data_IF_589122401824
#
_entry.id   IF_589122401824
#
_cell.length_a   1.000
_cell.length_b   1.000
_cell.length_c   1.000
_cell.angle_alpha   90.00
_cell.angle_beta   90.00
_cell.angle_gamma   90.00
#
_symmetry.space_group_name_H-M   'P 1'
#
loop_
_entity.id
_entity.type
_entity.pdbx_description
1 polymer ?
#
# COMPACT_ATOMS: atom_id res chain seq x y z
N UNK A 1 -22.55 -68.99 24.33
CA UNK A 1 -20.82 -69.24 24.73
C UNK A 1 -20.39 -67.91 24.79
N UNK A 2 -20.62 -66.49 25.54
CA UNK A 2 -19.78 -66.51 26.45
C UNK A 2 -18.50 -65.75 26.12
N UNK A 3 -17.88 -64.49 26.32
CA UNK A 3 -18.02 -63.16 27.29
C UNK A 3 -17.69 -61.90 26.86
N UNK A 4 -18.25 -60.92 27.32
CA UNK A 4 -17.97 -60.19 28.61
C UNK A 4 -16.61 -59.57 28.58
N UNK A 5 -16.08 -58.48 28.53
CA UNK A 5 -16.41 -57.32 29.39
C UNK A 5 -15.64 -55.95 29.20
N UNK A 6 -16.12 -54.94 28.94
CA UNK A 6 -14.97 -53.61 28.66
C UNK A 6 -15.44 -51.91 28.98
N UNK A 7 -16.47 -51.59 30.20
CA UNK A 7 -16.75 -50.78 30.54
C UNK A 7 -15.82 -49.84 30.38
N UNK A 8 -15.91 -48.59 30.28
CA UNK A 8 -15.57 -47.04 31.14
C UNK A 8 -16.43 -45.85 30.30
N UNK A 9 -16.82 -45.27 31.04
CA UNK A 9 -17.09 -43.85 31.62
C UNK A 9 -17.58 -43.03 30.09
N UNK A 10 -18.90 -42.23 30.55
CA UNK A 10 -19.31 -41.15 30.76
C UNK A 10 -18.70 -39.97 30.85
N UNK A 11 -19.58 -39.27 29.43
CA UNK A 11 -18.83 -37.78 29.59
C UNK A 11 -19.57 -36.99 29.02
N UNK A 12 -21.07 -36.78 29.37
CA UNK A 12 -21.84 -35.79 29.45
C UNK A 12 -21.29 -34.64 28.87
N UNK A 13 -20.95 -34.29 27.76
CA UNK A 13 -21.45 -32.97 27.21
C UNK A 13 -22.29 -31.93 26.90
N UNK A 14 -22.44 -31.49 27.79
CA UNK A 14 -23.76 -30.33 27.82
C UNK A 14 -24.37 -29.83 26.67
N UNK A 15 -25.83 -29.84 26.45
CA UNK A 15 -26.76 -29.71 25.26
C UNK A 15 -27.34 -28.32 25.65
N UNK A 16 -26.09 -27.03 25.40
CA UNK A 16 -26.35 -25.65 25.57
C UNK A 16 -26.28 -25.47 24.40
N UNK A 17 -27.55 -25.15 23.71
CA UNK A 17 -28.49 -24.99 23.21
C UNK A 17 -28.51 -23.23 23.22
N UNK A 18 -27.27 -22.46 22.54
CA UNK A 18 -26.94 -21.24 22.49
C UNK A 18 -27.55 -21.12 20.99
N UNK A 19 -28.62 -20.28 20.51
CA UNK A 19 -29.75 -19.73 19.04
C UNK A 19 -27.56 -18.76 19.08
N UNK A 20 -26.98 -19.70 17.94
CA UNK A 20 -25.69 -19.03 17.41
C UNK A 20 -26.90 -17.96 15.96
N UNK A 21 -27.01 -16.47 16.56
CA UNK A 21 -27.46 -15.59 15.70
C UNK A 21 -26.45 -16.02 14.12
N UNK A 22 -26.98 -16.57 13.15
CA UNK A 22 -26.46 -16.93 12.13
C UNK A 22 -25.91 -15.81 11.26
N UNK A 23 -26.22 -13.93 11.39
CA UNK A 23 -25.73 -12.93 11.17
C UNK A 23 -23.70 -12.62 11.43
N UNK A 24 -23.41 -13.27 13.02
CA UNK A 24 -22.33 -12.95 13.36
C UNK A 24 -21.09 -13.95 12.42
N UNK A 25 -21.55 -15.09 12.10
CA UNK A 25 -20.44 -16.32 11.70
C UNK A 25 -20.38 -16.24 9.89
N UNK A 26 -21.29 -15.37 9.47
CA UNK A 26 -20.91 -15.02 7.97
C UNK A 26 -20.22 -13.76 8.16
N UNK A 27 -20.23 -12.63 8.81
CA UNK A 27 -19.27 -11.83 8.64
C UNK A 27 -17.74 -12.31 8.85
N UNK A 28 -17.47 -13.06 10.23
CA UNK A 28 -16.29 -13.46 10.38
C UNK A 28 -15.71 -14.26 9.79
N UNK A 29 -16.78 -15.22 9.05
CA UNK A 29 -15.79 -16.23 7.84
C UNK A 29 -15.30 -15.53 6.85
N UNK A 30 -16.38 -14.13 5.96
CA UNK A 30 -16.00 -13.41 5.11
C UNK A 30 -15.03 -12.29 5.08
N UNK A 31 -14.51 -12.13 6.39
CA UNK A 31 -13.27 -11.28 6.63
C UNK A 31 -12.23 -12.08 7.12
N UNK A 32 -12.15 -13.27 7.66
CA UNK A 32 -11.09 -14.07 7.48
C UNK A 32 -10.78 -14.66 6.38
N UNK A 33 -11.71 -15.52 5.15
CA UNK A 33 -11.13 -15.67 4.13
C UNK A 33 -11.09 -14.25 3.25
N UNK A 34 -11.19 -13.22 3.13
CA UNK A 34 -10.91 -11.85 3.14
C UNK A 34 -9.08 -12.04 3.14
N UNK A 35 -8.73 -11.91 4.54
CA UNK A 35 -7.24 -12.03 4.92
C UNK A 35 -7.05 -13.01 4.80
N UNK A 36 -7.41 -14.04 4.27
CA UNK A 36 -6.01 -15.19 4.11
C UNK A 36 -6.09 -15.48 2.31
N UNK A 37 -7.05 -15.20 1.39
CA UNK A 37 -6.65 -14.76 0.21
C UNK A 37 -5.81 -13.46 -0.06
N UNK A 38 -5.95 -12.27 0.65
CA UNK A 38 -4.85 -11.49 0.87
C UNK A 38 -3.20 -11.79 0.88
N UNK A 39 -3.08 -13.12 1.36
CA UNK A 39 -1.79 -13.65 1.74
C UNK A 39 -1.20 -14.81 0.99
N UNK A 40 -1.75 -15.32 0.39
CA UNK A 40 -1.63 -15.80 -1.21
C UNK A 40 -1.48 -14.69 -2.08
N UNK A 41 -0.27 -14.05 -2.37
CA UNK A 41 0.38 -13.18 -3.03
C UNK A 41 0.97 -14.01 -4.61
N UNK A 42 0.05 -14.14 -5.38
CA UNK A 42 1.01 -14.89 -6.66
C UNK A 42 1.95 -14.31 -7.39
N UNK A 43 2.99 -15.09 -7.92
CA UNK A 43 4.09 -14.82 -8.70
C UNK A 43 3.54 -14.52 -9.62
N UNK A 44 3.65 -13.92 -11.00
CA UNK A 44 3.63 -13.60 -12.04
C UNK A 44 4.37 -14.81 -12.93
N UNK A 45 3.87 -15.08 -13.33
CA UNK A 45 4.95 -16.24 -14.62
C UNK A 45 5.96 -15.89 -15.19
N UNK A 46 5.98 -14.67 -15.89
CA UNK A 46 6.89 -13.65 -17.26
C UNK A 46 7.88 -13.13 -16.07
N UNK A 47 7.35 -12.18 -15.26
CA UNK A 47 8.04 -11.39 -14.11
C UNK A 47 8.87 -11.82 -13.11
N UNK A 48 8.02 -13.43 -12.57
CA UNK A 48 8.41 -13.72 -11.20
C UNK A 48 8.46 -12.49 -10.06
N UNK A 49 7.98 -11.64 -10.39
CA UNK A 49 8.03 -10.79 -8.62
C UNK A 49 6.38 -11.04 -8.57
N UNK A 50 6.04 -10.98 -7.12
CA UNK A 50 4.86 -10.99 -6.32
C UNK A 50 3.81 -9.76 -6.53
N UNK A 51 2.63 -10.53 -6.34
CA UNK A 51 1.42 -8.83 -6.84
C UNK A 51 0.45 -9.43 -6.14
N UNK A 52 -0.25 -8.20 -5.49
CA UNK A 52 -2.00 -8.69 -5.19
C UNK A 52 -3.30 -9.34 -6.23
N UNK A 53 -3.67 -10.22 -6.09
CA UNK A 53 -4.80 -10.50 -7.08
C UNK A 53 -5.11 -10.17 -8.06
N UNK A 54 -5.72 -8.44 -7.89
CA UNK A 54 -6.24 -7.63 -8.39
C UNK A 54 -5.83 -7.26 -9.55
N UNK A 55 -3.95 -6.99 -9.89
CA UNK A 55 -3.73 -7.03 -10.55
C UNK A 55 -3.01 -7.86 -11.27
N UNK A 56 -3.62 -9.20 -11.83
CA UNK A 56 -3.67 -10.06 -12.38
C UNK A 56 -4.48 -10.23 -13.66
N UNK A 57 -4.38 -10.10 -14.94
CA UNK A 57 -5.74 -10.53 -16.09
C UNK A 57 -6.57 -11.94 -15.49
N UNK A 58 -7.64 -11.47 -15.76
CA UNK A 58 -8.50 -12.76 -15.78
C UNK A 58 -8.41 -13.54 -17.09
N UNK A 59 -8.40 -14.84 -16.96
CA UNK A 59 -8.72 -15.58 -18.62
C UNK A 59 -7.56 -16.74 -18.18
N UNK A 60 -8.43 -17.96 -18.64
CA UNK A 60 -7.51 -18.88 -19.07
C UNK A 60 -6.79 -19.37 -19.89
N UNK A 61 -6.01 -19.99 -19.67
CA UNK A 61 -4.69 -20.28 -20.95
C UNK A 61 -3.38 -19.43 -21.14
N UNK A 62 -3.49 -18.71 -22.20
CA UNK A 62 -1.84 -17.79 -22.14
C UNK A 62 -2.22 -16.62 -20.89
N UNK A 63 -2.94 -16.48 -20.77
CA UNK A 63 -3.08 -15.03 -19.59
C UNK A 63 -3.08 -15.92 -18.19
N UNK A 64 -3.01 -16.64 -18.08
CA UNK A 64 -3.40 -17.37 -16.51
C UNK A 64 -2.01 -16.91 -16.19
N UNK A 65 -2.20 -16.78 -14.19
CA UNK A 65 -1.12 -16.50 -13.62
C UNK A 65 -0.23 -15.28 -14.20
N UNK A 66 -0.68 -13.96 -14.96
CA UNK A 66 0.12 -13.70 -15.80
C UNK A 66 -0.42 -11.56 -15.01
N UNK A 67 0.57 -10.88 -14.88
CA UNK A 67 0.20 -10.08 -14.28
C UNK A 67 -0.27 -8.63 -15.47
N UNK A 68 -1.01 -7.79 -15.25
CA UNK A 68 -1.42 -6.61 -16.28
C UNK A 68 -0.63 -6.18 -17.18
N UNK A 69 0.84 -5.53 -16.65
CA UNK A 69 1.51 -5.54 -17.70
C UNK A 69 2.49 -6.01 -18.46
N UNK A 70 2.72 -7.53 -17.90
CA UNK A 70 2.76 -8.50 -18.40
C UNK A 70 2.26 -8.44 -19.61
N UNK A 71 0.90 -8.64 -19.26
CA UNK A 71 0.27 -9.31 -20.50
C UNK A 71 -0.11 -8.04 -21.64
N UNK A 72 0.31 -7.02 -21.17
CA UNK A 72 0.77 -5.68 -22.11
C UNK A 72 1.26 -5.94 -23.13
N UNK A 73 2.59 -5.78 -22.51
CA UNK A 73 3.66 -6.27 -22.81
C UNK A 73 4.05 -7.11 -23.94
N UNK A 74 3.32 -8.32 -23.49
CA UNK A 74 3.08 -9.77 -24.60
C UNK A 74 2.14 -9.44 -25.53
N UNK A 75 1.33 -8.37 -25.51
CA UNK A 75 0.14 -8.88 -26.64
C UNK A 75 -0.69 -9.62 -26.36
N UNK A 76 -1.04 -9.85 -24.92
CA UNK A 76 -1.80 -11.08 -24.50
C UNK A 76 -3.25 -10.38 -24.22
N UNK A 77 -2.95 -9.03 -24.00
CA UNK A 77 -4.76 -8.05 -23.86
C UNK A 77 -4.19 -6.75 -23.76
N UNK A 78 -5.31 -5.53 -24.58
CA UNK A 78 -5.44 -4.82 -24.82
C UNK A 78 -4.98 -3.67 -23.73
N UNK A 79 -4.50 -2.52 -24.04
CA UNK A 79 -4.53 -1.36 -22.79
C UNK A 79 -5.92 -1.10 -22.50
N UNK A 80 -7.39 -0.92 -24.10
CA UNK A 80 -8.23 -0.64 -23.46
C UNK A 80 -8.84 -1.70 -22.31
N UNK A 81 -8.82 -2.96 -22.84
CA UNK A 81 -9.56 -4.20 -21.78
C UNK A 81 -8.91 -3.94 -20.47
N UNK A 82 -8.11 -3.41 -20.16
CA UNK A 82 -7.46 -3.60 -18.26
C UNK A 82 -7.31 -2.24 -17.79
N UNK A 83 -8.61 -1.89 -17.15
CA UNK A 83 -8.31 -0.98 -16.22
C UNK A 83 -8.31 -0.91 -15.08
N UNK A 84 -7.54 -2.06 -14.50
CA UNK A 84 -6.42 -2.37 -13.30
C UNK A 84 -5.04 -2.48 -13.78
N UNK A 85 -4.86 -1.98 -15.01
CA UNK A 85 -3.43 -1.60 -15.70
C UNK A 85 -3.43 -0.23 -14.61
N UNK A 86 -2.53 -0.24 -13.75
CA UNK A 86 -2.07 0.81 -12.99
C UNK A 86 -1.51 2.17 -13.89
N UNK A 87 -2.51 2.63 -14.36
CA UNK A 87 -2.49 3.73 -16.02
C UNK A 87 -0.95 4.47 -15.43
N UNK A 88 0.02 4.73 -16.33
CA UNK A 88 1.40 5.52 -16.04
C UNK A 88 0.72 7.32 -15.91
N UNK A 89 -0.35 6.96 -16.42
CA UNK A 89 -1.11 8.71 -15.99
C UNK A 89 -1.49 8.94 -14.59
N UNK A 90 -1.60 7.76 -13.62
CA UNK A 90 -2.22 7.90 -12.58
C UNK A 90 -1.12 8.19 -12.10
N UNK A 91 -0.07 7.24 -12.15
CA UNK A 91 1.60 7.15 -11.63
C UNK A 91 2.06 8.99 -11.41
N UNK A 92 2.10 9.24 -12.72
CA UNK A 92 2.63 10.47 -12.77
C UNK A 92 1.84 11.47 -12.49
N UNK A 93 0.26 11.87 -11.95
CA UNK A 93 -0.34 12.67 -11.67
C UNK A 93 -0.10 12.48 -10.15
N UNK A 94 -0.23 11.46 -9.37
CA UNK A 94 0.09 11.17 -7.89
C UNK A 94 1.70 11.67 -7.83
N UNK A 95 2.68 11.55 -8.38
CA UNK A 95 4.00 11.39 -8.51
C UNK A 95 4.20 13.51 -8.77
N UNK A 96 3.44 13.84 -9.51
CA UNK A 96 3.34 15.19 -9.30
C UNK A 96 2.54 16.11 -8.31
N UNK A 97 1.95 15.55 -7.56
CA UNK A 97 1.28 16.26 -6.28
C UNK A 97 2.32 15.87 -5.26
N UNK A 98 3.07 14.75 -5.26
CA UNK A 98 3.85 14.89 -4.44
C UNK A 98 5.28 15.42 -4.34
N UNK A 99 5.93 15.93 -5.99
CA UNK A 99 6.78 16.66 -5.96
C UNK A 99 6.67 18.31 -5.53
N UNK A 100 5.35 18.70 -5.88
CA UNK A 100 4.82 20.21 -5.56
C UNK A 100 5.22 19.64 -3.99
N UNK A 101 4.39 19.28 -3.16
CA UNK A 101 4.88 18.97 -1.82
C UNK A 101 6.39 18.64 -1.21
N UNK A 102 7.01 18.03 -2.02
CA UNK A 102 8.39 17.52 -1.02
C UNK A 102 9.61 18.88 -2.06
N UNK A 103 9.09 19.27 -2.82
CA UNK A 103 10.23 20.68 -3.41
C UNK A 103 10.66 21.66 -2.09
N UNK A 104 10.20 21.83 -1.21
CA UNK A 104 10.67 22.71 -0.21
C UNK A 104 11.51 22.04 0.45
N UNK A 105 11.09 20.43 0.98
CA UNK A 105 12.05 19.76 1.92
C UNK A 105 13.38 19.45 0.99
N UNK A 106 13.33 19.04 -0.17
CA UNK A 106 14.35 18.69 -0.73
C UNK A 106 15.29 19.87 -0.74
N UNK A 107 14.70 21.41 -1.17
CA UNK A 107 15.73 22.39 -1.22
C UNK A 107 16.13 22.42 0.15
N UNK A 108 15.51 22.20 1.85
CA UNK A 108 15.85 22.54 2.89
C UNK A 108 17.07 21.33 3.20
N UNK A 109 16.67 20.23 2.87
CA UNK A 109 17.99 19.57 2.97
C UNK A 109 19.33 19.61 2.55
N UNK A 110 18.78 20.68 0.84
CA UNK A 110 20.21 20.43 0.18
C UNK A 110 20.85 21.57 0.57
N UNK A 111 20.15 22.83 1.14
CA UNK A 111 20.82 24.00 1.59
C UNK A 111 21.63 23.64 2.67
N UNK A 112 20.90 22.75 3.67
CA UNK A 112 21.75 22.09 4.73
C UNK A 112 22.98 21.56 4.02
N UNK A 113 22.71 20.82 3.37
CA UNK A 113 24.28 19.72 2.84
C UNK A 113 25.06 20.78 2.69
N UNK A 114 24.85 22.04 1.85
CA UNK A 114 25.53 22.62 0.83
C UNK A 114 26.24 23.58 2.53
N UNK A 115 25.44 23.74 3.30
CA UNK A 115 26.37 24.60 4.29
C UNK A 115 27.23 23.51 5.32
N UNK A 116 27.19 22.26 5.41
CA UNK A 116 27.68 21.64 6.01
C UNK A 116 28.82 21.62 5.37
N UNK A 117 28.88 21.42 3.95
CA UNK A 117 29.82 21.07 3.40
C UNK A 117 30.92 22.14 2.84
N UNK A 118 30.27 23.24 2.75
CA UNK A 118 30.69 24.70 2.01
C UNK A 118 30.46 25.61 2.69
N UNK A 119 29.75 25.60 3.48
CA UNK A 119 29.36 27.34 4.30
C UNK A 119 30.01 27.51 4.95
N UNK A 120 30.85 26.94 5.63
CA UNK A 120 31.53 27.33 7.29
C UNK A 120 33.19 27.98 6.77
N UNK A 121 33.24 28.14 6.12
CA UNK A 121 34.52 28.73 6.14
C UNK A 121 34.53 30.45 5.97
N UNK A 122 33.39 30.81 5.17
CA UNK A 122 33.41 32.24 5.33
C UNK A 122 32.52 32.89 6.36
N UNK A 123 33.66 33.98 7.48
CA UNK A 123 32.76 34.20 8.49
C UNK A 123 30.92 35.14 8.61
N UNK A 124 31.26 35.95 7.37
CA UNK A 124 29.30 37.05 6.94
C UNK A 124 28.70 36.33 6.31
N UNK A 125 29.66 35.50 5.81
CA UNK A 125 28.30 34.64 4.55
C UNK A 125 27.57 33.64 5.22
N UNK A 126 28.48 32.52 5.94
CA UNK A 126 27.77 31.46 6.60
C UNK A 126 27.04 32.29 7.78
N UNK A 127 27.31 33.43 8.76
CA UNK A 127 26.30 33.32 9.31
C UNK A 127 24.80 33.95 8.89
N UNK A 128 25.05 34.79 8.25
CA UNK A 128 23.49 34.83 7.33
C UNK A 128 23.10 34.00 6.52
N UNK A 129 24.02 32.86 5.82
CA UNK A 129 22.77 31.50 5.58
C UNK A 129 22.29 30.77 6.26
N UNK A 130 23.07 30.90 7.48
CA UNK A 130 22.52 29.92 8.93
C UNK A 130 21.37 30.28 9.60
N UNK A 131 21.38 31.73 9.62
CA UNK A 131 20.01 32.38 9.78
C UNK A 131 18.95 32.35 8.83
N UNK A 132 19.20 32.28 7.73
CA UNK A 132 18.13 31.77 6.53
C UNK A 132 17.61 30.59 6.60
N UNK A 133 18.51 29.49 6.52
CA UNK A 133 18.61 28.20 6.73
C UNK A 133 17.89 27.68 7.85
N UNK A 134 17.89 27.97 9.13
CA UNK A 134 16.92 28.38 10.70
C UNK A 134 15.43 28.49 10.06
N UNK A 135 15.52 29.80 9.47
CA UNK A 135 13.94 30.33 9.52
C UNK A 135 13.37 29.54 8.87
N UNK A 136 14.13 29.01 7.82
CA UNK A 136 13.34 28.26 6.26
C UNK A 136 12.83 26.76 7.23
N UNK A 137 14.00 26.55 7.68
CA UNK A 137 13.60 24.88 8.58
C UNK A 137 12.45 25.30 9.59
N UNK A 138 12.32 26.32 10.19
CA UNK A 138 11.01 26.79 11.26
C UNK A 138 9.40 26.64 10.13
N UNK A 139 9.98 27.98 9.45
CA UNK A 139 8.15 27.90 8.12
C UNK A 139 8.29 26.81 7.12
N UNK A 140 9.30 25.67 6.57
CA UNK A 140 8.42 25.03 6.24
C UNK A 140 7.39 23.90 6.92
N UNK A 141 7.97 23.54 8.12
CA UNK A 141 6.69 22.52 8.58
C UNK A 141 5.37 23.70 8.83
N UNK A 142 5.35 24.42 9.31
CA UNK A 142 4.05 25.73 9.39
C UNK A 142 3.37 25.69 8.25
N UNK A 143 4.27 25.53 7.25
CA UNK A 143 3.46 25.55 5.34
C UNK A 143 3.23 24.44 5.38
N UNK A 144 3.90 23.59 5.26
CA UNK A 144 3.37 21.81 5.30
C UNK A 144 2.41 21.25 6.40
N UNK A 145 1.78 21.53 7.04
CA UNK A 145 0.05 21.47 7.89
C UNK A 145 -0.46 22.25 7.08
N UNK A 146 -0.29 23.77 6.79
CA UNK A 146 -1.50 24.35 6.55
C UNK A 146 -2.09 23.68 4.72
N UNK A 147 -1.07 23.04 4.04
CA UNK A 147 -1.12 22.52 2.98
C UNK A 147 -1.47 21.20 2.97
N UNK A 148 -1.89 20.90 4.21
CA UNK A 148 -2.30 18.93 4.02
C UNK A 148 -3.85 19.25 4.12
N UNK A 149 -5.03 19.19 4.39
CA UNK A 149 -5.82 19.51 4.02
C UNK A 149 -6.33 19.55 2.71
N UNK A 150 -5.70 20.32 1.77
CA UNK A 150 -6.06 20.83 0.21
C UNK A 150 -5.30 19.29 -0.36
N UNK A 151 -4.30 18.93 0.11
CA UNK A 151 -3.40 17.98 -0.11
C UNK A 151 -4.21 16.40 -0.26
N UNK A 152 -4.68 16.40 1.21
CA UNK A 152 -5.65 15.23 1.04
C UNK A 152 -7.15 15.12 -0.03
N UNK A 153 -7.04 15.99 -0.19
CA UNK A 153 -8.68 16.37 -0.67
C UNK A 153 -8.13 16.05 -2.14
N UNK A 154 -6.86 16.43 -3.06
CA UNK A 154 -6.09 16.60 -4.42
C UNK A 154 -6.01 14.63 -4.31
N UNK A 155 -5.63 14.24 -3.45
CA UNK A 155 -5.28 12.97 -3.43
C UNK A 155 -6.43 11.68 -3.19
N UNK A 156 -7.78 12.43 -2.48
CA UNK A 156 -8.74 11.54 -2.83
C UNK A 156 -9.63 11.72 -4.19
N UNK A 157 -9.12 12.60 -4.99
CA UNK A 157 -9.70 12.64 -6.27
C UNK A 157 -9.01 11.54 -7.33
N UNK A 158 -8.05 11.24 -6.73
CA UNK A 158 -7.04 10.53 -7.55
C UNK A 158 -7.02 9.07 -7.27
N UNK A 159 -7.46 8.41 -6.11
CA UNK A 159 -7.97 7.51 -5.59
C UNK A 159 -9.38 6.98 -5.92
N UNK A 160 -9.49 6.06 -6.80
CA UNK A 160 -11.24 5.30 -7.08
C UNK A 160 -11.57 4.76 -5.95
#
# INVERSE_FOLDING_TARGET
MHGFLGSKSVGLLPRTSRVLNADVSTVALKEAAYVVVLRDMPACRICTQNYPLDQFVSGNGPRYQVCVRCAVDNDLVDREDTPQLYSDDLVKERISLFSRRYRMWIFIFFGWFLYLTLGRGIELWSSVFLVVLIVSTLVAPVMHYLASARFNAELAKLTP
#
